data_IF_492225328801
#
_entry.id   IF_492225328801
#
_cell.length_a   1.000
_cell.length_b   1.000
_cell.length_c   1.000
_cell.angle_alpha   90.00
_cell.angle_beta   90.00
_cell.angle_gamma   90.00
#
_symmetry.space_group_name_H-M   'P 1'
#
loop_
_entity.id
_entity.type
_entity.pdbx_description
1 polymer ?
#
# COMPACT_ATOMS: atom_id res chain seq x y z
N UNK A 1 -26.31 11.42 38.54
CA UNK A 1 -26.61 13.05 37.77
C UNK A 1 -26.31 12.74 36.60
N UNK A 2 -27.26 12.19 35.55
CA UNK A 2 -26.73 12.11 34.40
C UNK A 2 -26.34 13.40 33.35
N UNK A 3 -25.28 13.49 33.24
CA UNK A 3 -25.11 14.67 32.28
C UNK A 3 -25.09 14.11 30.86
N UNK A 4 -26.49 14.62 30.34
CA UNK A 4 -26.69 14.99 28.83
C UNK A 4 -25.92 15.99 28.24
N UNK A 5 -24.71 16.05 27.83
CA UNK A 5 -24.07 16.75 26.54
C UNK A 5 -24.47 16.87 25.55
N UNK A 6 -25.20 17.85 25.37
CA UNK A 6 -25.81 18.71 24.08
C UNK A 6 -24.25 19.00 22.64
N UNK A 7 -23.99 18.09 21.92
CA UNK A 7 -23.04 17.77 21.31
C UNK A 7 -23.35 18.99 19.95
N UNK A 8 -22.64 20.14 19.57
CA UNK A 8 -22.81 20.95 18.66
C UNK A 8 -21.73 20.86 17.52
N UNK A 9 -22.68 20.53 16.54
CA UNK A 9 -21.96 20.16 15.53
C UNK A 9 -21.12 21.90 15.30
N UNK A 10 -19.62 21.80 15.29
CA UNK A 10 -18.61 22.80 14.97
C UNK A 10 -18.04 23.07 13.69
N UNK A 11 -17.86 23.70 12.29
CA UNK A 11 -16.78 23.21 11.44
C UNK A 11 -15.53 23.93 11.64
N UNK A 12 -14.53 23.47 12.56
CA UNK A 12 -13.68 24.04 13.36
C UNK A 12 -12.16 23.48 12.11
N UNK A 13 -11.43 24.15 12.00
CA UNK A 13 -10.21 23.29 10.94
C UNK A 13 -8.84 23.20 12.64
N UNK A 14 -8.76 22.10 12.29
CA UNK A 14 -7.77 21.39 13.36
C UNK A 14 -6.33 21.41 13.06
N UNK A 15 -5.03 21.36 13.52
CA UNK A 15 -3.79 20.80 12.73
C UNK A 15 -3.94 19.61 13.38
N UNK A 16 -2.76 18.80 13.05
CA UNK A 16 -2.24 17.27 13.42
C UNK A 16 -2.45 17.27 15.17
N UNK A 17 -1.38 18.40 15.71
CA UNK A 17 -0.97 18.79 17.04
C UNK A 17 -2.02 18.88 17.73
N UNK A 18 -2.71 20.01 17.52
CA UNK A 18 -4.28 20.16 17.92
C UNK A 18 -5.32 18.83 18.11
N UNK A 19 -4.98 18.12 17.27
CA UNK A 19 -6.19 16.59 17.11
C UNK A 19 -5.62 15.86 18.39
N UNK A 20 -3.95 15.86 18.39
CA UNK A 20 -3.21 15.05 18.96
C UNK A 20 -3.85 15.20 20.45
N UNK A 21 -3.63 16.42 20.87
CA UNK A 21 -3.80 17.19 22.13
C UNK A 21 -5.21 16.83 22.71
N UNK A 22 -6.53 17.07 21.88
CA UNK A 22 -7.72 16.82 22.06
C UNK A 22 -8.05 15.01 22.60
N UNK A 23 -7.38 14.12 21.33
CA UNK A 23 -7.54 12.92 21.69
C UNK A 23 -6.41 12.15 22.67
N UNK A 24 -5.60 12.87 23.26
CA UNK A 24 -5.05 12.47 25.10
C UNK A 24 -5.97 13.00 25.74
N UNK A 25 -7.07 13.84 25.81
CA UNK A 25 -8.00 14.26 27.29
C UNK A 25 -9.27 13.22 27.03
N UNK A 26 -9.19 12.94 25.73
CA UNK A 26 -10.58 11.21 25.72
C UNK A 26 -10.33 10.41 27.19
N UNK A 27 -11.10 9.97 28.07
CA UNK A 27 -11.23 8.56 28.30
C UNK A 27 -10.80 7.54 27.90
N UNK A 28 -10.18 6.62 28.63
CA UNK A 28 -9.55 5.30 28.15
C UNK A 28 -10.84 4.28 27.09
N UNK A 29 -12.08 4.93 27.71
CA UNK A 29 -12.96 4.08 26.45
C UNK A 29 -14.06 4.92 25.12
N UNK A 30 -13.65 6.18 25.64
CA UNK A 30 -13.19 7.20 23.82
C UNK A 30 -12.26 6.88 22.95
N UNK A 31 -11.15 6.93 23.76
CA UNK A 31 -9.79 6.38 23.14
C UNK A 31 -10.01 5.00 22.53
N UNK A 32 -10.44 4.17 23.26
CA UNK A 32 -10.77 2.78 22.14
C UNK A 32 -11.36 2.89 21.38
N UNK A 33 -12.60 3.52 21.44
CA UNK A 33 -13.41 3.40 20.55
C UNK A 33 -13.26 4.24 19.39
N UNK A 34 -12.55 5.67 19.26
CA UNK A 34 -11.57 6.54 18.61
C UNK A 34 -10.89 5.86 17.49
N UNK A 35 -10.02 5.16 18.63
CA UNK A 35 -8.99 3.93 17.64
C UNK A 35 -9.31 2.99 16.53
N UNK A 36 -10.27 2.42 17.43
CA UNK A 36 -10.93 1.41 16.18
C UNK A 36 -12.05 2.04 14.80
N UNK A 37 -12.65 2.91 15.15
CA UNK A 37 -13.32 3.93 14.17
C UNK A 37 -11.98 4.37 12.99
N UNK A 38 -10.81 4.73 13.60
CA UNK A 38 -9.37 5.31 12.49
C UNK A 38 -8.88 4.31 12.38
N UNK A 39 -9.03 2.96 12.43
CA UNK A 39 -8.62 1.91 11.86
C UNK A 39 -9.16 1.11 10.65
N UNK A 40 -10.44 1.49 11.20
CA UNK A 40 -11.30 1.21 9.87
C UNK A 40 -11.06 1.96 8.04
N UNK A 41 -10.62 3.11 8.64
CA UNK A 41 -10.14 4.37 7.61
C UNK A 41 -9.27 4.17 6.87
N UNK A 42 -8.13 3.68 8.35
CA UNK A 42 -6.82 4.06 7.33
C UNK A 42 -6.41 2.43 7.09
N UNK A 43 -7.30 1.40 7.34
CA UNK A 43 -7.21 0.32 6.33
C UNK A 43 -6.82 0.46 5.16
N UNK A 44 -7.70 1.05 4.33
CA UNK A 44 -7.25 1.02 2.81
C UNK A 44 -6.29 2.42 2.47
N UNK A 45 -5.83 2.75 3.22
CA UNK A 45 -4.67 3.35 3.07
C UNK A 45 -3.62 2.43 3.21
N UNK A 46 -3.36 2.16 4.25
CA UNK A 46 -2.07 0.70 4.61
C UNK A 46 -2.16 -0.18 3.40
N UNK A 47 -3.33 -0.80 3.02
CA UNK A 47 -3.47 -1.34 1.93
C UNK A 47 -2.68 -1.07 0.29
N UNK A 48 -3.57 0.02 0.60
CA UNK A 48 -3.15 1.07 -0.88
C UNK A 48 -1.91 1.19 -1.06
N UNK A 49 -0.59 1.79 0.18
CA UNK A 49 0.62 1.84 0.08
C UNK A 49 0.98 0.46 0.23
N UNK A 50 0.80 -0.60 0.60
CA UNK A 50 1.06 -1.94 0.60
C UNK A 50 1.18 -2.39 -0.72
N UNK A 51 0.29 -2.51 -1.47
CA UNK A 51 -0.23 -2.53 -2.89
C UNK A 51 0.77 -2.31 -4.11
N UNK A 52 0.90 -0.75 -3.44
CA UNK A 52 1.98 0.20 -4.06
C UNK A 52 3.30 -0.22 -4.29
N UNK A 53 3.88 -0.72 -2.82
CA UNK A 53 5.16 -1.38 -2.62
C UNK A 53 5.21 -2.59 -3.10
N UNK A 54 4.22 -3.25 -3.41
CA UNK A 54 4.06 -4.94 -4.17
C UNK A 54 4.36 -4.80 -5.48
N UNK A 55 3.91 -3.59 -6.23
CA UNK A 55 3.23 -3.23 -7.79
C UNK A 55 4.76 -3.21 -8.27
N UNK A 56 4.89 -4.23 -9.15
CA UNK A 56 6.06 -4.28 -10.14
C UNK A 56 6.03 -3.71 -11.25
N UNK A 57 7.01 -3.63 -12.05
CA UNK A 57 6.66 -2.73 -13.64
C UNK A 57 5.98 -4.06 -14.24
N UNK A 58 4.87 -3.66 -15.19
CA UNK A 58 4.14 -4.80 -16.09
C UNK A 58 4.99 -5.09 -17.23
N UNK A 59 5.22 -6.11 -17.04
CA UNK A 59 6.41 -6.39 -18.05
C UNK A 59 5.20 -6.87 -19.52
N UNK A 60 5.76 -6.23 -20.69
CA UNK A 60 4.64 -5.84 -21.65
C UNK A 60 5.59 -7.38 -22.67
N UNK A 61 4.50 -7.23 -23.54
CA UNK A 61 4.26 -8.89 -24.72
C UNK A 61 5.82 -8.91 -25.15
N UNK A 62 6.07 -7.38 -25.62
CA UNK A 62 7.29 -7.03 -26.47
C UNK A 62 8.70 -7.26 -25.61
N UNK A 63 8.80 -6.94 -24.29
CA UNK A 63 10.19 -7.21 -23.86
C UNK A 63 9.99 -8.61 -23.53
N UNK A 64 8.76 -9.56 -23.47
CA UNK A 64 9.07 -11.29 -23.09
C UNK A 64 9.15 -12.20 -24.55
N UNK A 65 8.63 -11.67 -25.50
CA UNK A 65 9.14 -11.73 -27.06
C UNK A 65 10.71 -11.51 -27.43
N UNK A 66 11.17 -10.64 -26.83
CA UNK A 66 12.59 -9.77 -26.74
C UNK A 66 13.54 -10.77 -26.38
N UNK A 67 13.12 -11.12 -24.74
CA UNK A 67 14.05 -12.03 -24.09
C UNK A 67 13.67 -13.73 -24.69
N UNK A 68 12.79 -14.09 -25.03
CA UNK A 68 12.51 -15.19 -25.67
C UNK A 68 13.47 -15.80 -26.55
N UNK A 69 13.47 -14.38 -27.86
CA UNK A 69 14.05 -14.60 -28.90
C UNK A 69 15.66 -14.51 -29.09
N UNK A 70 16.23 -13.82 -27.89
CA UNK A 70 17.54 -13.92 -27.27
C UNK A 70 17.98 -15.21 -26.91
N UNK A 71 16.87 -15.97 -25.60
CA UNK A 71 17.18 -16.94 -25.93
C UNK A 71 17.37 -18.30 -26.15
N UNK A 72 16.31 -17.95 -27.25
CA UNK A 72 16.66 -19.35 -28.57
C UNK A 72 17.78 -19.10 -29.69
N UNK A 73 17.92 -17.82 -29.66
CA UNK A 73 19.74 -17.60 -30.80
C UNK A 73 20.54 -18.36 -29.71
N UNK A 74 21.02 -17.77 -28.38
CA UNK A 74 21.94 -18.46 -27.74
C UNK A 74 21.89 -19.65 -27.68
N UNK A 75 20.47 -20.87 -27.24
CA UNK A 75 20.34 -21.91 -27.91
C UNK A 75 21.13 -22.99 -29.26
N UNK A 76 20.39 -21.68 -30.01
CA UNK A 76 20.45 -22.36 -31.74
C UNK A 76 22.54 -21.60 -31.70
N UNK A 77 22.95 -20.96 -31.46
CA UNK A 77 24.44 -20.66 -31.64
C UNK A 77 25.28 -21.93 -30.10
N UNK A 78 24.76 -22.32 -29.43
CA UNK A 78 25.28 -22.89 -28.63
C UNK A 78 25.25 -24.59 -29.39
N UNK A 79 24.06 -25.09 -30.02
CA UNK A 79 24.05 -26.13 -30.72
C UNK A 79 24.63 -26.36 -31.85
N UNK A 80 25.08 -24.87 -32.58
CA UNK A 80 25.95 -25.35 -33.54
C UNK A 80 27.21 -25.07 -33.31
N UNK A 81 27.99 -24.69 -32.60
CA UNK A 81 29.00 -24.95 -31.62
C UNK A 81 29.57 -26.30 -31.04
N UNK A 82 28.69 -26.94 -30.66
CA UNK A 82 28.71 -28.25 -30.36
C UNK A 82 28.47 -28.77 -32.00
N UNK A 83 27.77 -29.01 -32.55
CA UNK A 83 27.84 -29.66 -33.87
C UNK A 83 29.32 -29.61 -34.62
N UNK A 84 29.68 -28.25 -34.63
CA UNK A 84 30.94 -27.73 -35.33
C UNK A 84 32.81 -28.73 -34.48
N UNK A 85 32.39 -28.90 -33.31
CA UNK A 85 33.34 -29.07 -32.10
C UNK A 85 33.48 -31.13 -32.68
N UNK A 86 32.45 -31.39 -33.08
CA UNK A 86 32.96 -33.12 -33.24
C UNK A 86 33.09 -33.30 -34.83
#
# INVERSE_FOLDING_TARGET
MCNCMATVSLKIRLNYNQILELTQQLSDDDKLELSRALAVETRGIKLRRLLNAFKTDEISQVEIDAEVEAVRQEAYEKRLRDKNNC
#
